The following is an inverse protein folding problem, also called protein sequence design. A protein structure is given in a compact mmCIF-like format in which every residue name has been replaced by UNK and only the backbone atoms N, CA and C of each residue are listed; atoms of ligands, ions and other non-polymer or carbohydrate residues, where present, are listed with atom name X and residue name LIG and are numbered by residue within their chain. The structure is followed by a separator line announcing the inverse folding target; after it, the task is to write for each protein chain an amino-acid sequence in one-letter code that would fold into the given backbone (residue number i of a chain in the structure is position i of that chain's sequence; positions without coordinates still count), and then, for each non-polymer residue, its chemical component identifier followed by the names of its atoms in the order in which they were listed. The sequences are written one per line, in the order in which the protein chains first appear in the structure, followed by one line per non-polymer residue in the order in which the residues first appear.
data_IF_423328526137
#
_entry.id   IF_423328526137
#
_cell.length_a   1.000
_cell.length_b   1.000
_cell.length_c   1.000
_cell.angle_alpha   90.00
_cell.angle_beta   90.00
_cell.angle_gamma   90.00
#
_symmetry.space_group_name_H-M   'P 1'
#
loop_
_entity.id
_entity.type
_entity.pdbx_description
1 polymer ?
#
# COMPACT_ATOMS: atom_id res chain seq x y z
N UNK A 1 6.88 9.02 -23.87
CA UNK A 1 5.92 7.35 -24.17
C UNK A 1 7.77 6.43 -24.42
N UNK A 2 8.57 7.13 -25.10
CA UNK A 2 10.30 6.25 -25.30
C UNK A 2 11.20 6.56 -24.09
N UNK A 3 11.17 7.72 -23.77
CA UNK A 3 11.62 8.09 -22.19
C UNK A 3 11.60 7.01 -21.18
N UNK A 4 9.84 7.21 -20.78
CA UNK A 4 9.85 6.30 -19.85
C UNK A 4 10.10 4.24 -20.07
N UNK A 5 10.16 4.24 -21.55
CA UNK A 5 10.93 2.54 -22.00
C UNK A 5 11.95 3.09 -21.43
N UNK A 6 13.11 3.81 -21.80
CA UNK A 6 14.16 3.81 -21.69
C UNK A 6 14.64 3.81 -20.24
N UNK A 7 13.89 4.67 -19.31
CA UNK A 7 14.22 5.09 -17.88
C UNK A 7 13.91 3.68 -17.65
N UNK A 8 13.35 2.30 -17.99
CA UNK A 8 13.76 0.80 -17.10
C UNK A 8 14.57 -0.07 -17.92
N UNK A 9 15.15 0.89 -18.94
CA UNK A 9 16.35 -0.95 -19.48
C UNK A 9 17.11 -0.82 -18.81
N UNK A 10 18.01 -2.56 -19.46
CA UNK A 10 19.33 -2.60 -18.41
C UNK A 10 18.76 -3.37 -17.17
N UNK A 11 17.61 -3.63 -16.96
CA UNK A 11 16.83 -4.18 -15.95
C UNK A 11 17.41 -5.92 -16.37
N UNK A 12 17.26 -7.19 -15.91
CA UNK A 12 17.68 -8.41 -15.88
C UNK A 12 16.08 -8.78 -16.25
N UNK A 13 16.13 -9.90 -17.48
CA UNK A 13 14.73 -10.71 -17.62
C UNK A 13 13.90 -10.58 -16.73
N UNK A 14 14.22 -11.09 -15.60
CA UNK A 14 13.74 -11.74 -14.74
C UNK A 14 12.62 -11.11 -13.85
N UNK A 15 13.20 -9.43 -13.92
CA UNK A 15 12.50 -8.71 -13.36
C UNK A 15 11.16 -7.95 -13.78
N UNK A 16 11.43 -8.17 -15.15
CA UNK A 16 10.44 -7.92 -16.36
C UNK A 16 9.17 -8.98 -16.47
N UNK A 17 9.90 -10.23 -16.06
CA UNK A 17 8.57 -11.73 -15.81
C UNK A 17 7.85 -11.22 -14.65
N UNK A 18 8.52 -10.78 -13.31
CA UNK A 18 8.07 -10.38 -11.82
C UNK A 18 6.96 -9.38 -12.49
N UNK A 19 7.38 -8.40 -13.23
CA UNK A 19 6.73 -7.59 -13.29
C UNK A 19 5.34 -7.62 -14.21
N UNK A 20 5.39 -8.83 -15.01
CA UNK A 20 4.18 -9.14 -15.91
C UNK A 20 3.51 -9.73 -15.07
N UNK A 21 4.09 -10.77 -14.41
CA UNK A 21 3.59 -11.29 -13.17
C UNK A 21 2.41 -10.90 -12.43
N UNK A 22 2.92 -9.62 -11.62
CA UNK A 22 2.38 -8.71 -10.70
C UNK A 22 1.30 -7.89 -11.43
N UNK A 23 1.91 -7.21 -13.18
CA UNK A 23 0.60 -6.33 -13.46
C UNK A 23 -1.01 -7.89 -13.77
N UNK A 24 -0.37 -9.30 -14.44
CA UNK A 24 -1.86 -9.83 -14.42
C UNK A 24 -2.23 -10.82 -13.19
N UNK A 25 -1.16 -10.61 -12.51
CA UNK A 25 -2.51 -11.01 -10.80
C UNK A 25 -3.11 -9.46 -10.95
N UNK A 26 -2.73 -8.08 -10.90
CA UNK A 26 -3.24 -7.41 -10.70
C UNK A 26 -4.74 -7.43 -11.57
N UNK A 27 -4.17 -7.42 -12.81
CA UNK A 27 -5.31 -7.57 -13.50
C UNK A 27 -6.85 -8.43 -13.16
N UNK A 28 -6.29 -9.81 -12.48
CA UNK A 28 -7.29 -10.32 -11.64
C UNK A 28 -7.51 -9.97 -10.46
N UNK A 29 -7.29 -9.41 -9.85
CA UNK A 29 -7.56 -8.96 -8.39
C UNK A 29 -8.92 -8.10 -8.42
N UNK A 30 -10.08 -9.08 -8.35
CA UNK A 30 -11.24 -8.55 -8.29
C UNK A 30 -11.86 -9.00 -6.64
N UNK A 31 -11.31 -9.87 -6.15
CA UNK A 31 -11.66 -10.14 -4.70
C UNK A 31 -11.92 -8.77 -4.20
N UNK A 32 -11.00 -8.43 -3.77
CA UNK A 32 -10.01 -7.14 -2.60
C UNK A 32 -11.23 -5.87 -2.99
N UNK A 33 -11.36 -5.36 -3.98
CA UNK A 33 -12.33 -4.06 -4.15
C UNK A 33 -13.84 -4.51 -3.89
N UNK A 34 -14.41 -6.01 -4.07
CA UNK A 34 -15.55 -6.23 -3.73
C UNK A 34 -15.70 -7.35 -2.79
N UNK A 35 -14.83 -7.13 -1.80
CA UNK A 35 -14.95 -8.19 -1.01
C UNK A 35 -16.00 -7.51 0.62
N UNK A 36 -16.01 -6.14 0.80
CA UNK A 36 -16.92 -6.01 1.58
C UNK A 36 -18.52 -6.22 1.13
N UNK A 37 -18.93 -5.54 -0.11
CA UNK A 37 -20.35 -5.68 -0.84
C UNK A 37 -20.29 -7.46 -0.81
N UNK A 38 -19.46 -8.20 -0.97
CA UNK A 38 -19.79 -9.57 -0.84
C UNK A 38 -20.08 -9.69 0.60
N UNK A 39 -19.28 -9.71 1.83
CA UNK A 39 -20.36 -9.73 3.09
C UNK A 39 -21.23 -9.48 3.02
N UNK A 40 -21.42 -7.55 2.90
CA UNK A 40 -22.78 -7.18 3.44
C UNK A 40 -24.12 -7.76 2.51
N UNK A 41 -23.25 -7.83 1.19
CA UNK A 41 -24.69 -7.90 -0.03
C UNK A 41 -24.79 -9.45 -0.42
N UNK A 42 -23.82 -10.08 -0.76
CA UNK A 42 -24.11 -11.94 -0.57
C UNK A 42 -24.06 -12.56 0.95
N UNK A 43 -23.34 -11.91 1.44
CA UNK A 43 -24.22 -13.27 2.85
C UNK A 43 -24.95 -12.28 3.65
N UNK A 44 -25.44 -11.13 3.64
CA UNK A 44 -26.17 -10.46 4.22
C UNK A 44 -25.89 -9.81 5.25
N UNK A 45 -24.87 -10.59 5.69
CA UNK A 45 -23.67 -9.11 7.12
C UNK A 45 -24.43 -8.28 7.56
N UNK A 46 -24.58 -7.34 8.78
CA UNK A 46 -23.93 -6.42 9.03
C UNK A 46 -22.99 -5.72 8.80
N UNK A 47 -22.61 -4.49 8.59
CA UNK A 47 -21.79 -3.48 8.42
C UNK A 47 -20.53 -3.49 9.38
N UNK A 48 -20.87 -3.58 10.58
CA UNK A 48 -20.08 -3.53 11.81
C UNK A 48 -19.64 -5.23 11.51
N UNK A 49 -20.76 -6.35 11.13
CA UNK A 49 -19.80 -7.85 11.19
C UNK A 49 -19.28 -7.82 10.51
N UNK A 50 -19.20 -7.27 9.20
CA UNK A 50 -18.43 -7.56 8.30
C UNK A 50 -17.24 -6.85 8.23
N UNK A 51 -17.21 -5.57 8.52
CA UNK A 51 -16.21 -4.65 8.66
C UNK A 51 -15.14 -5.41 10.31
N UNK A 52 -15.59 -5.77 11.01
CA UNK A 52 -14.73 -6.38 12.15
C UNK A 52 -14.44 -7.87 11.56
N UNK A 53 -14.94 -8.77 10.56
CA UNK A 53 -14.60 -9.80 10.28
C UNK A 53 -12.98 -9.33 9.39
N UNK A 54 -13.03 -8.47 8.34
CA UNK A 54 -12.42 -7.90 7.81
C UNK A 54 -11.03 -7.33 8.71
N UNK A 55 -11.29 -6.70 9.91
CA UNK A 55 -10.54 -6.34 10.81
C UNK A 55 -9.61 -7.46 11.13
N UNK A 56 -10.24 -8.37 12.10
CA UNK A 56 -9.69 -9.84 12.49
C UNK A 56 -8.58 -10.41 11.11
N UNK A 57 -8.97 -10.29 10.18
CA UNK A 57 -8.29 -10.97 8.74
C UNK A 57 -7.14 -9.78 8.74
N UNK A 58 -6.94 -8.75 9.09
CA UNK A 58 -5.93 -7.70 9.19
C UNK A 58 -5.12 -8.29 10.48
N UNK A 59 -5.43 -8.03 11.51
CA UNK A 59 -4.53 -8.50 12.59
C UNK A 59 -3.60 -10.33 12.61
N UNK A 60 -4.35 -10.83 11.96
CA UNK A 60 -4.07 -12.00 11.32
C UNK A 60 -2.85 -11.91 10.16
N UNK A 61 -2.97 -11.39 9.36
CA UNK A 61 -2.06 -10.81 8.46
C UNK A 61 -0.34 -10.49 8.86
N UNK A 62 -0.51 -9.83 9.90
CA UNK A 62 0.74 -9.57 10.58
C UNK A 62 1.83 -10.74 11.09
N UNK A 63 0.99 -11.81 11.71
CA UNK A 63 1.80 -13.07 11.90
C UNK A 63 2.15 -13.64 10.75
N UNK A 64 1.51 -13.85 9.78
CA UNK A 64 1.14 -14.34 8.58
C UNK A 64 2.79 -13.45 7.91
N UNK A 65 2.88 -12.12 8.05
CA UNK A 65 3.66 -11.78 7.18
C UNK A 65 5.22 -11.96 7.79
N UNK A 66 5.10 -11.88 9.44
CA UNK A 66 6.75 -12.16 10.00
C UNK A 66 6.80 -14.23 9.53
N UNK A 67 5.77 -14.85 9.51
CA UNK A 67 6.27 -16.14 9.03
C UNK A 67 6.86 -15.87 7.49
N UNK A 68 6.01 -15.39 6.54
CA UNK A 68 6.90 -15.36 4.80
C UNK A 68 7.97 -14.82 5.46
N UNK A 69 8.42 -13.62 5.93
CA UNK A 69 9.61 -13.26 6.22
C UNK A 69 10.75 -14.41 6.76
N UNK A 70 10.48 -15.30 7.80
CA UNK A 70 11.18 -16.43 7.92
C UNK A 70 11.35 -17.24 7.30
N UNK A 71 10.60 -17.57 6.42
CA UNK A 71 10.35 -18.90 5.28
C UNK A 71 11.06 -18.34 4.49
N UNK A 72 11.20 -16.96 3.53
CA UNK A 72 12.21 -16.52 2.79
C UNK A 72 13.61 -16.42 3.08
N UNK A 73 13.95 -16.46 4.23
CA UNK A 73 15.19 -16.13 4.78
C UNK A 73 15.98 -17.89 4.87
N UNK A 74 14.64 -18.56 5.17
CA UNK A 74 15.55 -20.48 4.79
C UNK A 74 15.27 -20.52 4.21
N UNK A 75 14.04 -21.19 3.19
CA UNK A 75 14.05 -21.56 2.31
C UNK A 75 13.95 -21.03 0.62
N UNK A 76 14.00 -21.61 -0.38
CA UNK A 76 14.11 -20.89 -1.74
C UNK A 76 12.77 -20.06 -2.11
N UNK A 77 12.85 -18.96 -2.56
CA UNK A 77 12.03 -18.09 -2.03
C UNK A 77 11.17 -18.17 -3.58
N UNK A 78 11.75 -18.66 -4.73
CA UNK A 78 10.85 -19.30 -5.96
C UNK A 78 9.99 -20.55 -5.24
N UNK A 79 10.09 -21.05 -4.32
CA UNK A 79 9.27 -22.40 -4.32
C UNK A 79 8.27 -21.69 -3.06
N UNK A 80 8.48 -21.08 -2.38
CA UNK A 80 7.66 -20.25 -1.53
C UNK A 80 6.83 -19.77 -2.10
N UNK A 81 6.61 -18.88 -3.28
CA UNK A 81 5.76 -18.15 -3.98
C UNK A 81 5.03 -18.88 -4.52
N UNK A 82 5.60 -20.15 -5.57
CA UNK A 82 4.93 -21.20 -6.20
C UNK A 82 3.82 -21.92 -4.98
N UNK A 83 4.24 -22.26 -3.88
CA UNK A 83 3.59 -23.51 -2.99
C UNK A 83 2.15 -22.76 -2.18
N UNK A 84 2.64 -20.94 -1.77
CA UNK A 84 1.31 -20.33 -1.21
C UNK A 84 0.41 -20.30 -2.33
N UNK A 85 0.78 -19.52 -3.50
CA UNK A 85 0.51 -18.91 -4.44
C UNK A 85 -0.68 -20.37 -5.16
N UNK A 86 -0.33 -22.00 -5.17
CA UNK A 86 -1.05 -22.79 -5.20
C UNK A 86 -2.07 -22.71 -4.26
N UNK A 87 -2.01 -23.18 -2.99
CA UNK A 87 -2.70 -22.73 -1.67
C UNK A 87 -3.88 -21.83 -2.10
N UNK A 88 -3.31 -20.59 -2.63
CA UNK A 88 -3.95 -19.35 -2.67
C UNK A 88 -5.29 -19.25 -4.05
N UNK A 89 -4.60 -20.10 -4.90
CA UNK A 89 -5.77 -20.38 -6.15
C UNK A 89 -6.65 -21.40 -6.05
N UNK A 90 -6.24 -22.80 -5.08
CA UNK A 90 -6.82 -23.76 -4.51
C UNK A 90 -8.22 -22.91 -4.06
N UNK A 91 -8.11 -22.13 -2.83
CA UNK A 91 -8.60 -21.25 -1.82
C UNK A 91 -10.11 -20.47 -3.21
N UNK A 92 -9.36 -19.84 -3.72
CA UNK A 92 -10.34 -18.97 -4.71
C UNK A 92 -10.90 -20.52 -5.76
N UNK A 93 -10.55 -21.25 -6.21
CA UNK A 93 -11.13 -21.75 -6.97
C UNK A 93 -12.32 -22.89 -6.37
N UNK A 94 -12.16 -23.23 -4.97
CA UNK A 94 -12.88 -23.75 -4.35
C UNK A 94 -14.29 -22.91 -4.10
N UNK A 95 -13.73 -21.53 -2.93
CA UNK A 95 -14.88 -20.16 -2.95
C UNK A 95 -15.70 -20.05 -4.31
N UNK A 96 -15.32 -20.30 -5.88
CA UNK A 96 -15.69 -20.08 -7.07
C UNK A 96 -17.43 -21.33 -6.99
N UNK A 97 -16.41 -22.71 -6.73
CA UNK A 97 -17.60 -23.81 -6.99
C UNK A 97 -18.79 -24.09 -5.67
N UNK A 98 -18.28 -23.86 -4.47
CA UNK A 98 -19.11 -23.91 -3.46
C UNK A 98 -20.55 -23.05 -2.93
N UNK A 99 -21.12 -23.34 -2.66
CA UNK A 99 -22.16 -22.59 -1.68
C UNK A 99 -21.50 -20.97 -1.46
N UNK A 100 -22.32 -19.90 -1.83
CA UNK A 100 -21.68 -18.73 -1.17
C UNK A 100 -22.31 -18.15 0.26
N UNK A 101 -21.18 -19.08 1.00
CA UNK A 101 -21.84 -19.22 2.71
C UNK A 101 -20.32 -18.40 3.78
N UNK A 102 -20.99 -18.28 4.63
CA UNK A 102 -19.68 -18.17 5.47
C UNK A 102 -18.27 -18.97 5.16
N UNK A 103 -18.09 -20.04 4.71
CA UNK A 103 -17.03 -20.94 4.54
C UNK A 103 -16.24 -20.60 3.65
N UNK A 104 -17.21 -19.82 2.06
CA UNK A 104 -16.56 -19.58 1.18
C UNK A 104 -15.67 -18.03 1.49
N UNK A 105 -15.95 -17.17 2.79
CA UNK A 105 -15.60 -15.97 3.36
C UNK A 105 -14.39 -17.10 3.76
N UNK A 106 -14.21 -17.55 4.53
CA UNK A 106 -12.88 -18.12 5.16
C UNK A 106 -11.91 -18.56 4.45
N UNK A 107 -12.39 -18.94 2.75
CA UNK A 107 -11.49 -19.58 2.14
C UNK A 107 -10.52 -18.27 1.31
N UNK A 108 -11.67 -17.17 1.35
CA UNK A 108 -11.23 -15.50 0.59
C UNK A 108 -10.39 -15.20 1.42
N UNK A 109 -10.34 -15.44 3.18
CA UNK A 109 -9.98 -14.75 3.84
C UNK A 109 -8.59 -15.60 4.00
N UNK A 110 -8.56 -16.88 3.91
CA UNK A 110 -6.88 -17.71 4.02
C UNK A 110 -6.42 -17.47 2.85
N UNK A 111 -7.04 -17.13 1.61
CA UNK A 111 -6.23 -16.58 0.68
C UNK A 111 -5.30 -15.59 0.46
N UNK A 112 -6.54 -14.56 1.23
CA UNK A 112 -5.85 -13.40 1.65
C UNK A 112 -3.83 -13.76 2.64
N UNK A 113 -4.43 -14.12 3.71
CA UNK A 113 -3.25 -14.45 4.54
C UNK A 113 -1.99 -15.36 3.36
N UNK A 114 -2.38 -16.69 2.51
CA UNK A 114 -1.41 -16.92 2.03
C UNK A 114 -0.81 -16.16 1.26
N UNK A 115 -1.25 -15.30 0.76
CA UNK A 115 -0.64 -13.91 -0.39
C UNK A 115 -0.28 -13.38 0.81
N UNK A 116 -0.38 -12.95 1.90
CA UNK A 116 0.53 -12.20 2.64
C UNK A 116 1.24 -12.71 3.27
N UNK A 117 1.77 -14.15 3.26
CA UNK A 117 2.65 -14.81 3.74
C UNK A 117 4.00 -14.78 2.80
N UNK A 118 3.09 -15.35 1.32
CA UNK A 118 4.30 -15.03 -0.17
C UNK A 118 4.65 -13.66 0.04
N UNK A 119 4.50 -12.71 -0.08
CA UNK A 119 4.51 -11.53 -0.16
C UNK A 119 6.03 -11.11 0.17
N UNK A 120 6.86 -11.06 0.85
CA UNK A 120 7.99 -10.97 1.39
C UNK A 120 9.07 -11.97 0.66
N UNK A 121 8.95 -13.16 0.18
CA UNK A 121 9.34 -14.07 -0.99
C UNK A 121 9.42 -13.28 -2.09
N UNK A 122 8.22 -12.90 -2.40
CA UNK A 122 8.15 -11.97 -3.71
C UNK A 122 8.81 -11.01 -3.43
N UNK A 123 9.02 -10.19 -2.50
CA UNK A 123 10.11 -9.02 -2.88
C UNK A 123 11.51 -9.27 -2.49
N UNK A 124 11.83 -10.28 -1.92
CA UNK A 124 12.94 -11.00 -2.06
C UNK A 124 13.61 -11.15 -3.07
N UNK A 125 12.77 -11.85 -4.19
CA UNK A 125 13.03 -12.40 -4.62
C UNK A 125 13.41 -11.32 -6.16
N UNK A 126 12.65 -10.22 -5.82
CA UNK A 126 12.64 -9.02 -7.05
C UNK A 126 14.04 -8.37 -6.43
N UNK A 127 13.89 -8.32 -5.21
CA UNK A 127 15.54 -7.86 -4.94
C UNK A 127 16.90 -8.31 -5.51
N UNK A 128 17.21 -9.95 -5.78
CA UNK A 128 17.77 -10.66 -6.16
C UNK A 128 18.41 -10.46 -7.13
N UNK A 129 17.46 -10.31 -8.41
CA UNK A 129 17.75 -9.53 -9.54
C UNK A 129 18.19 -8.27 -9.70
N UNK A 130 18.41 -7.44 -8.73
CA UNK A 130 18.25 -5.94 -9.14
C UNK A 130 19.59 -5.64 -8.13
N UNK A 131 20.65 -5.08 -8.83
CA UNK A 131 21.67 -4.17 -8.13
C UNK A 131 21.15 -3.05 -7.08
N UNK A 132 22.30 -2.73 -6.21
CA UNK A 132 21.69 -1.91 -5.09
C UNK A 132 21.16 -0.69 -6.07
N UNK A 133 21.56 -0.59 -7.10
CA UNK A 133 21.33 1.06 -8.41
C UNK A 133 19.87 1.15 -9.39
N UNK A 134 19.85 -0.08 -9.01
CA UNK A 134 18.67 -0.49 -9.69
C UNK A 134 17.24 -1.15 -9.11
N UNK A 135 17.59 -1.40 -7.69
CA UNK A 135 16.65 -1.87 -7.15
C UNK A 135 15.62 -0.75 -6.85
N UNK A 136 15.68 0.12 -6.58
CA UNK A 136 14.53 1.16 -6.93
C UNK A 136 13.40 1.60 -8.29
N UNK A 137 14.37 1.16 -9.48
CA UNK A 137 13.68 1.12 -10.62
C UNK A 137 13.57 -0.37 -10.66
N UNK A 138 13.54 -1.47 -9.95
CA UNK A 138 12.74 -2.29 -10.45
C UNK A 138 11.71 -2.62 -9.20
N UNK A 139 11.79 -1.71 -8.38
CA UNK A 139 10.60 -2.06 -7.29
C UNK A 139 9.39 -0.90 -8.07
N UNK A 140 9.61 0.27 -8.34
CA UNK A 140 8.81 1.10 -8.95
C UNK A 140 8.60 0.44 -9.99
N UNK A 141 8.87 -0.48 -11.03
CA UNK A 141 8.48 -1.16 -12.45
C UNK A 141 7.24 -1.70 -11.47
N UNK A 142 7.60 -3.14 -10.96
CA UNK A 142 6.32 -3.97 -9.99
C UNK A 142 5.24 -2.79 -9.65
N UNK A 143 5.52 -1.89 -9.24
CA UNK A 143 4.47 -0.72 -8.56
C UNK A 143 3.56 -0.66 -9.57
N UNK A 144 4.07 0.54 -10.80
CA UNK A 144 3.63 0.41 -11.96
C UNK A 144 2.81 -0.36 -12.60
N UNK A 145 3.80 -1.80 -12.79
CA UNK A 145 2.72 -2.90 -13.18
C UNK A 145 1.51 -3.50 -11.95
N UNK A 146 1.45 -2.76 -10.97
CA UNK A 146 0.71 -3.22 -10.11
C UNK A 146 -0.45 -2.22 -10.47
N UNK A 147 -0.60 -0.80 -10.31
CA UNK A 147 -1.41 0.03 -10.74
C UNK A 147 -2.39 -0.32 -12.08
N UNK A 148 -1.12 -0.75 -13.30
CA UNK A 148 -1.73 -0.68 -14.38
C UNK A 148 -2.82 -1.89 -14.45
N UNK A 149 -2.56 -2.95 -14.19
CA UNK A 149 -3.27 -4.30 -13.90
C UNK A 149 -4.90 -4.09 -13.09
N UNK A 150 -4.56 -3.23 -11.57
CA UNK A 150 -5.71 -2.82 -10.93
C UNK A 150 -6.47 -2.22 -11.60
N UNK A 151 -6.30 -1.13 -12.40
CA UNK A 151 -7.05 -0.15 -13.36
C UNK A 151 -8.07 -1.19 -14.04
N UNK A 152 -7.85 -2.18 -14.63
CA UNK A 152 -8.72 -3.44 -15.13
C UNK A 152 -9.43 -4.24 -14.21
N UNK A 153 -8.56 -4.77 -13.39
CA UNK A 153 -9.06 -5.42 -12.22
C UNK A 153 -10.41 -4.72 -11.18
N UNK A 154 -10.34 -4.07 -11.32
CA UNK A 154 -11.20 -3.11 -10.18
C UNK A 154 -12.49 -2.15 -11.13
N UNK A 155 -11.96 -1.91 -12.00
CA UNK A 155 -13.49 -1.76 -12.74
C UNK A 155 -14.47 -3.25 -13.11
N UNK A 156 -13.54 -4.33 -13.71
CA UNK A 156 -13.94 -5.30 -14.04
C UNK A 156 -14.81 -5.83 -13.19
N UNK A 157 -14.49 -5.91 -11.78
CA UNK A 157 -14.67 -6.58 -10.67
C UNK A 157 -15.68 -6.20 -10.17
N UNK A 158 -16.19 -4.40 -9.97
CA UNK A 158 -17.35 -4.15 -10.32
C UNK A 158 -18.53 -4.82 -11.06
N UNK A 159 -18.45 -5.17 -12.38
CA UNK A 159 -19.38 -5.03 -13.38
C UNK A 159 -19.44 -6.56 -13.02
N UNK A 160 -18.67 -7.62 -12.61
CA UNK A 160 -18.82 -8.60 -12.74
C UNK A 160 -19.95 -9.14 -10.98
N UNK A 161 -19.70 -8.33 -10.00
CA UNK A 161 -20.35 -8.33 -8.59
C UNK A 161 -21.64 -9.04 -8.71
N UNK A 162 -22.21 -8.27 -9.56
CA UNK A 162 -23.89 -8.06 -9.36
C UNK A 162 -24.17 -10.20 -10.35
N UNK A 163 -23.71 -10.51 -11.71
CA UNK A 163 -24.25 -11.45 -12.27
C UNK A 163 -23.53 -13.09 -12.60
N UNK A 164 -22.35 -12.02 -12.60
CA UNK A 164 -20.91 -12.89 -12.19
C UNK A 164 -20.14 -13.31 -10.87
N UNK A 165 -20.91 -12.85 -9.86
CA UNK A 165 -19.54 -13.21 -8.45
C UNK A 165 -18.90 -14.31 -8.81
N UNK A 166 -19.20 -15.43 -9.11
CA UNK A 166 -18.30 -16.60 -8.76
C UNK A 166 -17.00 -16.53 -9.64
N UNK A 167 -17.29 -15.87 -10.89
CA UNK A 167 -16.37 -15.52 -12.28
C UNK A 167 -15.34 -15.14 -11.81
N UNK A 168 -15.56 -14.25 -11.04
CA UNK A 168 -14.88 -12.84 -10.31
C UNK A 168 -13.73 -13.73 -9.46
N UNK A 169 -13.95 -14.66 -8.87
CA UNK A 169 -13.05 -15.97 -7.94
C UNK A 169 -11.91 -16.56 -8.72
N UNK A 170 -12.75 -16.99 -9.93
CA UNK A 170 -12.12 -18.13 -11.14
C UNK A 170 -11.22 -17.13 -11.53
N UNK A 171 -11.17 -15.73 -12.27
CA UNK A 171 -10.59 -14.71 -12.79
C UNK A 171 -9.36 -14.47 -11.88
N UNK A 172 -9.99 -14.26 -10.51
CA UNK A 172 -8.32 -14.35 -9.75
C UNK A 172 -7.45 -15.05 -9.44
N UNK A 173 -8.09 -16.11 -9.14
CA UNK A 173 -7.11 -17.68 -9.28
C UNK A 173 -6.28 -17.50 -10.49
N UNK A 174 -7.07 -17.40 -11.69
CA UNK A 174 -6.47 -17.84 -13.00
C UNK A 174 -5.76 -17.28 -12.95
N UNK A 175 -5.31 -16.27 -12.74
CA UNK A 175 -4.66 -14.54 -13.04
C UNK A 175 -3.06 -14.90 -11.82
N UNK A 176 -3.38 -15.05 -11.26
CA UNK A 176 -2.53 -16.03 -9.67
C UNK A 176 -1.52 -16.90 -10.44
N UNK A 177 -2.02 -17.87 -10.81
CA UNK A 177 -1.75 -19.22 -11.42
C UNK A 177 -0.97 -18.70 -12.76
N UNK A 178 -1.39 -18.41 -13.67
CA UNK A 178 -0.35 -17.34 -14.79
C UNK A 178 0.71 -16.52 -14.20
N UNK A 179 0.71 -16.30 -13.66
CA UNK A 179 1.90 -15.42 -12.60
C UNK A 179 2.58 -16.34 -12.02
N UNK A 180 2.15 -17.49 -11.18
CA UNK A 180 2.83 -18.07 -10.66
C UNK A 180 3.80 -19.63 -11.70
N UNK A 181 3.23 -19.43 -12.77
CA UNK A 181 3.62 -20.41 -14.08
C UNK A 181 4.70 -19.67 -14.80
N UNK A 182 4.90 -18.23 -14.81
CA UNK A 182 5.66 -17.46 -15.37
C UNK A 182 6.98 -17.23 -14.45
N UNK A 183 7.06 -17.55 -13.07
CA UNK A 183 8.04 -17.65 -12.26
C UNK A 183 8.35 -19.02 -12.54
N UNK A 184 7.46 -19.63 -12.40
CA UNK A 184 7.95 -21.54 -12.64
C UNK A 184 8.71 -21.33 -13.65
N UNK A 185 8.38 -21.62 -14.71
CA UNK A 185 9.07 -21.61 -16.07
C UNK A 185 10.69 -20.70 -16.53
N UNK A 186 10.35 -19.59 -16.29
CA UNK A 186 11.12 -18.21 -16.82
C UNK A 186 12.11 -17.66 -15.95
N UNK A 187 11.95 -18.03 -14.11
CA UNK A 187 12.42 -16.88 -13.22
C UNK A 187 13.95 -18.58 -12.75
N UNK A 188 15.01 -18.31 -13.13
CA UNK A 188 16.09 -19.33 -12.58
C UNK A 188 16.74 -18.76 -11.54
N UNK A 189 16.73 -19.44 -10.65
CA UNK A 189 17.45 -19.03 -9.27
C UNK A 189 18.50 -19.06 -9.40
N UNK A 190 19.76 -19.77 -10.17
CA UNK A 190 20.92 -19.71 -11.09
C UNK A 190 21.57 -18.64 -11.15
N UNK A 191 20.81 -17.28 -11.63
CA UNK A 191 20.88 -16.19 -12.16
C UNK A 191 20.55 -14.58 -11.03
N UNK A 192 20.26 -15.13 -9.88
CA UNK A 192 20.63 -14.06 -8.79
C UNK A 192 22.08 -13.49 -8.50
N UNK A 193 21.70 -12.08 -8.77
CA UNK A 193 22.95 -10.97 -8.67
C UNK A 193 23.69 -11.06 -7.53
N UNK A 194 25.24 -11.79 -6.63
CA UNK A 194 25.93 -12.26 -5.82
C UNK A 194 25.88 -10.22 -5.44
N UNK A 195 25.42 -9.64 -4.69
CA UNK A 195 25.84 -8.39 -3.67
C UNK A 195 27.56 -8.15 -4.02
N UNK A 196 27.69 -6.96 -4.39
CA UNK A 196 28.95 -6.89 -4.34
C UNK A 196 28.84 -5.56 -2.64
N UNK A 197 28.99 -5.92 -1.69
CA UNK A 197 28.44 -4.87 -0.62
C UNK A 197 29.82 -3.90 -0.73
N UNK A 198 30.86 -3.75 -1.19
CA UNK A 198 31.50 -2.41 -1.32
C UNK A 198 30.39 -1.52 -1.85
N UNK A 199 29.97 -1.50 -2.58
CA UNK A 199 29.08 -0.36 -3.69
C UNK A 199 27.85 0.01 -2.77
N UNK A 200 27.58 -0.51 -1.62
CA UNK A 200 26.37 0.11 -1.43
C UNK A 200 27.02 1.40 0.05
N UNK A 201 28.22 1.79 0.08
CA UNK A 201 28.76 2.46 1.44
C UNK A 201 29.42 3.87 0.55
N UNK A 202 29.43 3.56 -0.67
CA UNK A 202 30.24 5.09 -1.20
C UNK A 202 28.83 6.01 -1.43
N UNK A 203 27.32 5.62 -1.51
CA UNK A 203 26.60 6.26 -2.16
C UNK A 203 25.86 7.63 -0.87
N UNK A 204 25.65 7.13 0.80
CA UNK A 204 25.77 7.79 1.46
C UNK A 204 26.30 8.14 2.26
N UNK A 205 27.73 8.56 2.42
CA UNK A 205 28.78 8.98 3.34
C UNK A 205 28.84 9.83 3.75
N UNK A 206 27.72 11.06 3.37
CA UNK A 206 28.44 12.43 3.01
C UNK A 206 27.52 13.35 4.32
N UNK A 207 26.40 12.59 4.62
CA UNK A 207 25.84 13.46 5.90
C UNK A 207 25.25 12.31 7.49
N UNK A 208 26.40 11.11 7.42
CA UNK A 208 25.72 10.29 8.60
C UNK A 208 27.20 10.92 9.75
N UNK A 209 26.45 11.47 11.06
CA UNK A 209 27.07 10.97 12.06
C UNK A 209 27.51 9.57 12.44
N UNK A 210 29.05 8.74 12.59
CA UNK A 210 29.32 7.70 12.33
C UNK A 210 28.47 7.41 13.95
N UNK A 211 27.48 6.34 13.81
CA UNK A 211 26.41 5.57 15.09
C UNK A 211 27.53 4.08 14.34
N UNK A 212 27.87 3.54 15.71
CA UNK A 212 28.42 1.75 16.14
C UNK A 212 27.41 1.43 15.69
N UNK A 213 27.33 0.46 14.70
CA UNK A 213 26.76 -0.55 14.16
C UNK A 213 26.71 -1.29 15.10
N UNK A 214 26.68 -1.93 16.37
CA UNK A 214 26.81 -2.31 17.40
C UNK A 214 25.02 -1.87 18.62
N UNK A 215 24.97 -0.36 18.10
CA UNK A 215 24.22 -0.07 18.84
C UNK A 215 22.68 -0.42 18.72
N UNK A 216 21.81 -1.06 19.61
CA UNK A 216 20.42 -1.40 19.95
C UNK A 216 19.50 0.07 19.08
N UNK A 217 18.72 -0.63 18.41
CA UNK A 217 17.27 0.04 17.51
C UNK A 217 16.96 0.89 18.19
N UNK A 218 16.74 0.57 19.54
CA UNK A 218 16.23 1.36 20.77
C UNK A 218 16.91 2.59 20.92
N UNK A 219 18.49 2.57 20.94
CA UNK A 219 18.86 3.70 21.60
C UNK A 219 19.25 4.40 20.51
N UNK A 220 19.37 3.99 19.26
CA UNK A 220 19.11 5.10 17.56
C UNK A 220 17.82 5.66 17.93
N UNK A 221 17.08 4.96 17.96
CA UNK A 221 15.68 5.73 17.94
C UNK A 221 15.45 6.77 19.43
N UNK A 222 16.09 6.67 20.57
CA UNK A 222 16.09 7.54 21.76
C UNK A 222 17.04 9.05 21.41
N UNK A 223 18.05 8.48 20.64
CA UNK A 223 18.98 9.43 20.32
C UNK A 223 18.38 10.56 19.01
N UNK A 224 16.99 9.77 18.62
CA UNK A 224 17.13 10.20 17.67
C UNK A 224 15.43 10.33 17.69
N UNK A 225 14.54 11.54 18.69
CA UNK A 225 12.89 11.28 19.31
C UNK A 225 12.42 12.01 17.78
N UNK A 226 12.96 12.57 16.99
CA UNK A 226 12.16 13.16 15.66
C UNK A 226 11.58 11.70 15.14
N UNK A 227 12.67 10.82 15.12
CA UNK A 227 12.06 9.69 13.92
C UNK A 227 10.62 8.64 14.98
N UNK A 228 10.74 8.91 15.98
CA UNK A 228 9.57 8.31 16.93
C UNK A 228 8.32 9.29 16.59
N UNK A 229 8.53 10.45 16.32
CA UNK A 229 7.36 11.06 16.33
C UNK A 229 6.87 11.22 14.92
N UNK A 230 8.00 11.26 14.06
CA UNK A 230 7.13 10.72 12.84
C UNK A 230 6.99 9.46 13.03
N UNK A 231 6.96 9.14 13.22
CA UNK A 231 6.37 7.16 12.88
C UNK A 231 4.92 7.36 14.27
N UNK A 232 4.82 8.56 15.07
CA UNK A 232 3.23 8.01 15.67
C UNK A 232 2.65 9.37 15.11
N UNK A 233 3.32 10.26 14.32
CA UNK A 233 2.01 11.05 13.31
C UNK A 233 1.89 10.60 12.27
N UNK A 234 2.80 9.07 11.68
CA UNK A 234 2.79 8.69 10.43
C UNK A 234 1.30 7.67 10.47
N UNK A 235 1.15 6.80 11.83
CA UNK A 235 0.37 5.70 12.30
C UNK A 235 -1.38 7.38 11.51
N UNK A 236 -1.46 8.23 12.41
CA UNK A 236 -2.63 9.27 11.40
C UNK A 236 -2.42 9.32 10.76
N UNK A 237 -1.63 9.84 10.22
CA UNK A 237 -1.28 10.09 8.70
C UNK A 237 -1.77 8.29 7.94
N UNK A 238 -1.76 7.62 8.21
CA UNK A 238 -2.03 6.16 7.43
C UNK A 238 -3.95 6.23 7.68
N UNK A 239 -4.99 6.82 8.59
CA UNK A 239 -6.06 6.64 8.50
C UNK A 239 -6.61 6.91 7.32
N UNK A 240 -6.68 7.51 6.56
CA UNK A 240 -7.56 7.84 5.12
C UNK A 240 -7.56 6.30 4.20
N UNK A 241 -5.94 6.11 4.31
CA UNK A 241 -6.00 4.78 3.51
C UNK A 241 -6.43 3.20 4.01
N UNK A 242 -7.00 3.01 5.71
CA UNK A 242 -7.68 2.39 5.96
C UNK A 242 -9.73 2.65 5.81
N UNK A 243 -9.57 4.22 5.77
CA UNK A 243 -10.94 4.58 5.83
C UNK A 243 -11.43 4.45 4.56
N UNK A 244 -10.76 4.30 3.43
CA UNK A 244 -11.33 4.35 2.20
C UNK A 244 -11.75 2.86 1.64
N UNK A 245 -10.75 1.97 1.93
CA UNK A 245 -11.05 0.36 1.69
C UNK A 245 -12.23 0.17 2.80
N UNK A 246 -12.86 0.50 3.55
CA UNK A 246 -14.27 0.27 4.81
C UNK A 246 -15.03 1.13 4.18
N UNK A 247 -15.22 2.27 4.56
CA UNK A 247 -16.34 3.01 4.66
C UNK A 247 -16.83 3.43 3.15
N UNK A 248 -15.80 3.53 2.13
CA UNK A 248 -16.35 4.28 1.05
C UNK A 248 -17.56 3.20 0.46
N UNK A 249 -16.74 1.91 0.26
CA UNK A 249 -17.55 0.58 0.02
C UNK A 249 -18.70 0.59 0.32
N UNK A 250 -19.09 0.76 1.74
CA UNK A 250 -20.43 0.37 2.46
C UNK A 250 -21.24 1.82 2.04
N UNK A 251 -20.75 3.28 2.07
CA UNK A 251 -21.19 4.32 1.66
C UNK A 251 -21.79 4.34 0.19
N UNK A 252 -20.92 3.60 -0.94
CA UNK A 252 -21.51 3.24 -2.36
C UNK A 252 -22.66 1.89 -2.20
N UNK A 253 -22.25 1.01 -0.99
CA UNK A 253 -23.45 -0.11 -1.19
C UNK A 253 -24.84 0.71 -1.18
N UNK A 254 -25.24 1.55 0.05
CA UNK A 254 -25.96 2.24 0.38
C UNK A 254 -26.49 3.02 -0.38
N UNK A 255 -25.63 4.22 -0.95
CA UNK A 255 -26.28 5.15 -2.04
C UNK A 255 -26.67 5.03 -3.26
N UNK A 256 -26.12 3.64 -3.72
CA UNK A 256 -26.26 2.98 -5.30
C UNK A 256 -27.09 1.92 -5.24
N UNK A 257 -26.93 0.89 -4.24
CA UNK A 257 -27.90 -0.43 -4.52
C UNK A 257 -26.61 -0.78 -4.95
N UNK A 258 -27.28 -1.90 -6.25
CA UNK A 258 -26.83 -2.90 -7.03
C UNK A 258 -25.62 -2.09 -8.41
N UNK A 259 -25.72 -0.67 -8.55
CA UNK A 259 -24.72 -0.47 -8.90
C UNK A 259 -23.37 0.02 -8.17
N UNK A 260 -23.14 0.10 -7.10
CA UNK A 260 -22.23 0.80 -5.32
C UNK A 260 -20.98 -0.08 -6.07
N UNK A 261 -21.05 -1.50 -6.26
CA UNK A 261 -19.34 -2.01 -6.55
C UNK A 261 -19.12 -1.68 -7.69
N UNK A 262 -20.01 -1.39 -8.70
CA UNK A 262 -19.41 -0.73 -10.42
C UNK A 262 -18.84 0.75 -10.07
N UNK A 263 -19.65 1.35 -9.39
CA UNK A 263 -19.12 2.66 -9.39
C UNK A 263 -17.75 3.14 -8.32
N UNK A 264 -17.92 2.31 -7.24
CA UNK A 264 -16.54 1.90 -6.29
C UNK A 264 -14.98 1.32 -7.35
N UNK A 265 -15.30 0.42 -7.72
CA UNK A 265 -14.29 -0.02 -9.25
C UNK A 265 -13.80 0.68 -10.25
N UNK A 266 -15.09 1.81 -10.19
CA UNK A 266 -14.10 2.79 -11.15
C UNK A 266 -13.88 3.98 -10.53
N UNK A 267 -14.55 4.52 -9.52
CA UNK A 267 -13.39 5.15 -8.54
C UNK A 267 -11.89 4.72 -8.26
N UNK A 268 -11.95 3.28 -7.86
CA UNK A 268 -10.68 3.26 -7.78
C UNK A 268 -9.57 3.13 -8.55
N UNK A 269 -10.18 2.70 -10.26
CA UNK A 269 -9.40 2.82 -11.41
C UNK A 269 -9.28 4.29 -12.19
N UNK A 270 -9.91 5.20 -11.25
CA UNK A 270 -9.57 6.58 -11.43
C UNK A 270 -8.47 6.92 -10.41
N UNK A 271 -8.82 6.52 -9.15
CA UNK A 271 -7.16 6.48 -8.54
C UNK A 271 -6.01 6.23 -8.81
N UNK A 272 -5.99 5.12 -9.75
CA UNK A 272 -4.79 4.11 -10.31
C UNK A 272 -4.47 5.22 -11.14
N UNK A 273 -5.24 5.59 -12.03
CA UNK A 273 -4.85 6.67 -13.61
C UNK A 273 -4.84 7.82 -12.30
N UNK A 274 -4.85 8.56 -11.89
CA UNK A 274 -4.38 9.63 -10.89
C UNK A 274 -3.15 9.44 -10.53
N UNK A 275 -2.51 8.15 -9.37
CA UNK A 275 -0.93 8.06 -9.39
C UNK A 275 0.17 7.44 -10.40
N UNK A 276 -0.48 7.04 -11.61
CA UNK A 276 0.20 6.45 -12.95
C UNK A 276 0.86 7.88 -13.48
N UNK A 277 -0.39 8.83 -13.72
CA UNK A 277 -0.19 10.55 -14.25
C UNK A 277 0.31 11.11 -13.25
N UNK A 278 -0.11 11.73 -11.87
CA UNK A 278 0.48 12.70 -11.02
C UNK A 278 1.98 12.33 -10.41
N UNK A 279 2.21 11.13 -10.43
CA UNK A 279 3.65 10.79 -9.50
C UNK A 279 4.77 11.27 -10.09
N UNK A 280 5.00 11.28 -11.65
CA UNK A 280 6.03 11.97 -12.01
C UNK A 280 5.63 13.33 -12.50
N UNK A 281 4.87 14.03 -12.37
CA UNK A 281 4.81 15.72 -12.44
C UNK A 281 5.21 16.39 -10.69
N UNK A 282 4.55 15.47 -9.83
CA UNK A 282 4.48 16.12 -8.64
C UNK A 282 6.01 15.39 -7.73
N UNK A 283 6.60 14.42 -8.48
CA UNK A 283 8.21 14.56 -8.11
C UNK A 283 9.05 15.09 -8.90
N UNK A 284 8.77 15.75 -9.99
CA UNK A 284 9.30 17.11 -10.38
C UNK A 284 9.22 18.44 -9.98
N UNK A 285 7.71 18.64 -9.70
CA UNK A 285 6.90 20.06 -9.21
C UNK A 285 7.34 20.50 -7.57
N UNK A 286 7.85 19.76 -7.01
CA UNK A 286 7.65 19.22 -5.40
C UNK A 286 9.16 19.12 -5.11
N UNK A 287 9.95 18.60 -5.92
CA UNK A 287 11.76 18.57 -6.04
C UNK A 287 12.42 19.33 -4.93
N UNK A 288 12.09 20.75 -4.71
CA UNK A 288 12.43 22.00 -4.03
C UNK A 288 11.65 21.60 -2.30
N UNK A 289 10.88 21.15 -2.10
CA UNK A 289 10.41 20.79 -0.32
C UNK A 289 10.69 19.45 0.04
N UNK A 290 11.32 19.76 1.15
CA UNK A 290 11.50 18.48 2.26
C UNK A 290 10.00 17.71 2.73
N UNK A 291 10.56 16.55 3.27
CA UNK A 291 9.75 15.47 3.03
C UNK A 291 8.13 15.68 4.01
N UNK A 292 8.72 16.60 4.95
CA UNK A 292 7.56 16.94 6.42
C UNK A 292 7.01 18.23 5.66
N UNK A 293 6.98 18.77 4.46
CA UNK A 293 6.06 19.79 3.99
C UNK A 293 5.10 18.77 2.64
N UNK A 294 5.84 18.11 2.48
CA UNK A 294 4.91 17.20 1.41
C UNK A 294 4.17 16.29 2.46
N UNK A 295 4.35 15.83 3.59
CA UNK A 295 3.80 15.04 4.00
C UNK A 295 2.40 16.23 4.54
N UNK A 296 2.51 16.98 5.08
CA UNK A 296 1.37 18.23 5.53
C UNK A 296 0.41 18.49 4.14
N UNK A 297 0.75 18.26 3.05
CA UNK A 297 0.71 18.81 2.14
C UNK A 297 -0.35 17.60 1.47
N UNK A 298 -0.01 16.27 1.58
CA UNK A 298 -0.45 15.00 1.07
C UNK A 298 -2.29 15.17 1.76
N UNK A 299 -1.36 14.67 3.88
CA UNK A 299 -2.75 15.02 4.54
C UNK A 299 -3.67 15.98 4.13
N UNK A 300 -3.59 16.86 3.73
CA UNK A 300 -4.51 17.83 3.84
C UNK A 300 -5.42 17.95 2.43
N UNK A 301 -4.51 17.46 1.50
CA UNK A 301 -5.57 16.97 -0.34
C UNK A 301 -5.87 15.89 0.36
N UNK A 302 -5.63 14.49 1.12
CA UNK A 302 -6.75 13.80 1.45
C UNK A 302 -7.83 14.00 2.69
N UNK A 303 -7.20 14.82 3.53
CA UNK A 303 -8.71 15.27 4.11
C UNK A 303 -9.59 15.95 3.43
N UNK A 304 -9.05 17.07 2.06
CA UNK A 304 -10.44 17.80 1.55
C UNK A 304 -10.99 16.52 0.40
N UNK A 305 -10.39 15.33 0.10
CA UNK A 305 -10.83 14.59 -0.71
C UNK A 305 -12.23 13.83 0.34
N UNK A 306 -11.46 13.67 1.44
CA UNK A 306 -12.40 12.93 2.40
C UNK A 306 -13.77 13.94 2.71
N UNK A 307 -13.79 15.29 2.72
CA UNK A 307 -14.87 16.38 2.93
C UNK A 307 -15.61 15.95 1.98
N UNK A 308 -15.27 15.63 0.92
CA UNK A 308 -15.63 15.56 -0.55
C UNK A 308 -16.85 14.29 -0.36
N UNK A 309 -16.47 13.26 0.23
CA UNK A 309 -17.13 12.06 0.25
C UNK A 309 -18.06 12.14 1.39
N UNK A 310 -18.24 13.15 2.17
CA UNK A 310 -19.67 13.60 2.94
C UNK A 310 -20.88 13.73 2.09
N UNK A 311 -20.46 14.50 0.50
CA UNK A 311 -21.66 14.77 -0.08
C UNK A 311 -22.30 13.51 -0.68
N UNK A 312 -23.20 12.68 0.51
CA UNK A 312 -23.16 11.07 -0.13
C UNK A 312 -24.01 10.89 -1.55
N UNK A 313 -25.21 11.82 -2.08
CA UNK A 313 -26.03 11.85 -2.97
C UNK A 313 -25.45 12.33 -4.55
N UNK A 314 -24.07 13.08 -4.68
CA UNK A 314 -23.79 13.51 -5.99
C UNK A 314 -22.47 12.50 -6.33
N UNK A 315 -22.64 11.42 -7.01
CA UNK A 315 -21.68 10.80 -7.65
C UNK A 315 -20.41 11.90 -7.86
N UNK A 316 -20.52 12.73 -8.90
CA UNK A 316 -19.52 13.38 -9.43
C UNK A 316 -18.84 14.04 -8.60
N UNK A 317 -19.54 14.29 -7.15
CA UNK A 317 -18.61 15.08 -6.55
C UNK A 317 -17.76 13.63 -5.43
N UNK A 318 -18.18 12.08 -5.52
CA UNK A 318 -17.19 11.37 -5.20
C UNK A 318 -15.94 11.19 -5.96
N UNK A 319 -16.39 11.40 -7.53
CA UNK A 319 -15.26 10.91 -8.32
C UNK A 319 -14.42 11.97 -8.22
N UNK A 320 -15.04 13.55 -8.12
CA UNK A 320 -14.11 14.55 -7.75
C UNK A 320 -12.83 14.23 -6.28
N UNK A 321 -13.86 13.40 -5.38
CA UNK A 321 -13.14 13.25 -4.00
C UNK A 321 -11.98 11.91 -4.01
N UNK A 322 -12.62 11.56 -5.30
CA UNK A 322 -11.52 10.43 -5.26
C UNK A 322 -10.18 10.62 -5.92
N UNK A 323 -10.51 11.54 -6.81
CA UNK A 323 -8.90 12.40 -7.36
C UNK A 323 -8.31 13.00 -6.90
N UNK A 324 -9.22 14.66 -6.00
CA UNK A 324 -8.32 14.98 -4.67
C UNK A 324 -7.54 13.88 -3.68
N UNK A 325 -8.67 13.01 -3.35
CA UNK A 325 -8.08 12.09 -2.50
C UNK A 325 -6.56 11.49 -2.76
N UNK A 326 -6.77 11.14 -3.96
CA UNK A 326 -5.85 10.64 -4.57
C UNK A 326 -4.45 11.54 -5.18
N UNK A 327 -4.54 12.30 -5.14
CA UNK A 327 -3.52 13.42 -5.37
C UNK A 327 -2.24 13.41 -3.91
N UNK A 328 -3.95 13.35 -2.93
CA UNK A 328 -3.06 13.75 -1.11
C UNK A 328 -1.86 12.25 -1.34
N UNK A 329 -2.84 11.34 -1.66
CA UNK A 329 -1.73 9.59 -1.64
C UNK A 329 -0.63 10.00 -2.33
N UNK A 330 -0.69 10.42 -3.74
CA UNK A 330 0.95 10.73 -4.25
C UNK A 330 1.62 11.41 -3.61
N UNK A 331 1.30 12.41 -3.58
CA UNK A 331 1.91 13.34 -2.73
C UNK A 331 2.30 13.04 -1.20
N UNK A 332 1.88 12.08 0.00
CA UNK A 332 1.95 11.48 0.93
C UNK A 332 3.34 10.88 0.79
N UNK A 333 3.12 9.59 -0.26
CA UNK A 333 4.20 8.86 -0.40
C UNK A 333 5.55 9.37 -0.95
N UNK A 334 5.72 10.70 -1.55
CA UNK A 334 6.77 11.47 -1.84
C UNK A 334 7.00 11.88 -0.93
N UNK A 335 6.70 12.18 0.60
CA UNK A 335 7.33 12.69 1.88
C UNK A 335 7.65 11.65 2.59
N UNK A 336 6.50 10.59 2.75
CA UNK A 336 7.03 9.34 4.07
C UNK A 336 7.97 8.86 3.91
N UNK A 337 7.93 8.02 2.40
CA UNK A 337 9.42 6.99 1.72
C UNK A 337 10.33 7.41 2.26
N UNK A 338 11.01 8.45 1.53
CA UNK A 338 11.74 9.07 1.72
C UNK A 338 12.40 9.10 3.03
N UNK A 339 11.50 10.04 3.60
CA UNK A 339 11.85 10.13 5.14
C UNK A 339 12.89 9.06 5.84
N UNK A 340 12.23 8.21 6.36
CA UNK A 340 12.95 7.46 7.11
C UNK A 340 14.49 6.98 6.08
N UNK A 341 14.49 6.22 4.90
CA UNK A 341 15.53 6.45 4.04
C UNK A 341 16.74 7.16 4.08
N UNK A 342 16.46 8.68 4.38
CA UNK A 342 17.58 9.85 5.02
C UNK A 342 17.84 10.23 6.59
N UNK A 343 17.41 9.76 7.08
CA UNK A 343 17.18 10.35 8.51
C UNK A 343 17.78 8.74 9.01
N UNK A 344 17.90 8.09 8.81
CA UNK A 344 18.34 6.31 9.72
C UNK A 344 19.44 5.74 8.91
N UNK A 345 20.52 5.81 9.75
CA UNK A 345 21.75 5.17 9.35
C UNK A 345 21.33 3.48 8.42
N UNK A 346 22.34 3.74 7.70
CA UNK A 346 22.08 2.33 6.83
C UNK A 346 22.39 1.32 7.56
N UNK A 347 22.96 1.12 8.43
CA UNK A 347 23.12 -0.16 9.18
C UNK A 347 21.82 -0.11 9.96
N UNK A 348 21.34 0.44 10.35
CA UNK A 348 19.78 0.36 10.99
C UNK A 348 18.45 0.43 10.09
N UNK A 349 18.14 0.63 8.90
CA UNK A 349 17.32 1.15 8.15
C UNK A 349 16.22 -0.15 7.96
N UNK A 350 17.02 -1.48 7.96
CA UNK A 350 15.69 -2.30 8.07
C UNK A 350 15.21 -2.51 9.49
N UNK A 351 15.70 -2.75 10.34
CA UNK A 351 15.37 -2.96 11.55
C UNK A 351 14.37 -1.51 12.02
N UNK A 352 14.91 -0.39 11.71
CA UNK A 352 14.04 0.80 12.24
C UNK A 352 12.61 0.39 11.07
N UNK A 353 12.77 0.45 10.03
CA UNK A 353 12.10 -0.27 8.85
C UNK A 353 10.77 -1.57 9.13
N UNK A 354 11.44 -2.45 9.62
CA UNK A 354 10.71 -3.39 10.75
C UNK A 354 9.79 -2.77 11.70
N UNK A 355 10.55 -2.26 12.78
CA UNK A 355 10.02 -1.54 13.89
C UNK A 355 8.29 -0.59 13.07
N UNK A 356 8.67 0.13 12.26
CA UNK A 356 7.40 0.86 12.10
C UNK A 356 6.71 0.15 10.89
N UNK A 357 6.70 -1.09 10.15
CA UNK A 357 5.71 -2.04 9.94
C UNK A 357 5.05 -2.58 10.80
N UNK A 358 5.60 -2.92 11.68
CA UNK A 358 4.84 -3.92 12.67
C UNK A 358 3.82 -2.45 13.42
N UNK A 359 4.40 -1.32 13.68
CA UNK A 359 3.66 -0.47 14.23
C UNK A 359 2.18 0.08 13.65
N UNK A 360 2.82 0.45 12.22
CA UNK A 360 1.50 0.58 11.21
C UNK A 360 0.48 -0.91 10.99
N UNK A 361 0.88 -1.91 10.95
CA UNK A 361 0.12 -2.64 11.45
C UNK A 361 -0.84 -2.74 12.37
N UNK A 362 -0.16 -2.96 13.59
CA UNK A 362 -1.33 -2.82 14.79
C UNK A 362 -1.84 -1.54 14.91
N UNK A 363 -1.66 -0.47 14.45
CA UNK A 363 -2.77 0.56 13.79
C UNK A 363 -3.56 0.41 12.88
N UNK A 364 -3.07 0.42 12.22
CA UNK A 364 -4.43 0.00 10.78
C UNK A 364 -5.57 -0.79 11.72
N UNK A 365 -5.10 -2.17 11.99
CA UNK A 365 -5.83 -3.32 12.72
C UNK A 365 -6.31 -1.98 13.88
N UNK A 366 -6.06 -1.67 15.02
CA UNK A 366 -6.67 -0.68 15.70
C UNK A 366 -7.62 -0.53 15.23
N UNK A 367 -7.45 0.79 14.09
CA UNK A 367 -8.64 1.54 13.30
C UNK A 367 -9.52 0.70 12.60
N UNK A 368 -9.09 -0.27 12.02
CA UNK A 368 -10.68 -1.29 11.66
C UNK A 368 -11.55 -1.37 12.66
N UNK A 369 -11.18 -2.22 13.61
CA UNK A 369 -11.75 -2.73 14.97
C UNK A 369 -12.58 -0.96 14.87
N UNK A 370 -11.96 0.11 15.40
CA UNK A 370 -12.45 1.31 16.14
C UNK A 370 -13.68 2.01 14.39
N UNK A 371 -13.30 1.58 14.02
CA UNK A 371 -14.15 1.72 12.75
C UNK A 371 -15.39 0.83 12.79
N UNK A 372 -15.43 -0.68 13.29
CA UNK A 372 -16.35 -1.47 13.15
C UNK A 372 -17.45 -1.20 14.12
N UNK A 373 -16.22 -0.85 15.16
CA UNK A 373 -17.39 -0.47 16.77
C UNK A 373 -18.29 1.03 16.46
N UNK A 374 -17.74 1.89 15.69
CA UNK A 374 -18.19 3.07 15.55
C UNK A 374 -19.21 3.06 14.10
N UNK A 375 -19.46 1.85 13.66
CA UNK A 375 -20.69 1.82 12.54
C UNK A 375 -21.46 1.33 13.30
N UNK A 376 -21.14 0.47 14.16
CA UNK A 376 -22.45 -0.09 15.16
C UNK A 376 -22.93 1.12 16.25
N UNK A 377 -21.99 1.58 16.49
CA UNK A 377 -22.76 2.54 17.61
C UNK A 377 -23.68 3.96 16.80
N UNK A 378 -22.99 4.48 15.09
CA UNK A 378 -23.52 5.65 14.55
C UNK A 378 -25.19 5.00 13.69
N UNK A 379 -24.91 3.42 13.77
CA UNK A 379 -25.88 3.13 12.88
C UNK A 379 -25.60 3.26 11.51
N UNK A 380 -24.37 3.21 11.00
CA UNK A 380 -23.79 3.26 9.73
C UNK A 380 -24.06 4.84 9.30
N UNK A 381 -23.83 5.89 10.50
CA UNK A 381 -23.62 6.90 9.88
C UNK A 381 -22.17 7.76 9.42
N UNK A 382 -22.14 7.25 8.03
CA UNK A 382 -20.88 7.49 7.34
C UNK A 382 -20.23 8.99 7.17
N UNK A 383 -21.27 9.93 6.95
CA UNK A 383 -21.05 11.20 7.19
C UNK A 383 -20.57 11.60 8.72
N UNK A 384 -21.33 11.27 9.52
CA UNK A 384 -20.58 11.91 11.23
C UNK A 384 -19.17 11.13 11.14
N UNK A 385 -18.58 9.39 10.87
CA UNK A 385 -17.76 8.73 10.86
C UNK A 385 -16.63 9.59 9.74
N UNK A 386 -16.87 10.23 8.69
CA UNK A 386 -16.23 11.11 7.91
C UNK A 386 -15.57 12.24 8.38
N UNK A 387 -16.68 12.81 9.47
CA UNK A 387 -16.04 14.11 10.07
C UNK A 387 -15.12 13.95 11.00
N UNK A 388 -15.46 12.61 12.22
CA UNK A 388 -14.66 12.69 12.81
C UNK A 388 -13.15 12.11 12.47
N UNK A 389 -12.97 11.29 11.10
CA UNK A 389 -11.83 11.36 10.73
C UNK A 389 -10.80 12.49 9.85
N UNK A 390 -11.85 13.48 9.60
CA UNK A 390 -11.21 14.78 9.34
C UNK A 390 -10.81 15.25 10.22
N UNK A 391 -11.34 15.61 11.57
CA UNK A 391 -11.19 15.78 12.78
C UNK A 391 -9.54 15.49 12.91
N UNK A 392 -8.78 14.44 12.95
CA UNK A 392 -7.70 12.98 13.36
C UNK A 392 -7.25 13.89 11.69
N UNK A 393 -7.19 13.72 11.05
CA UNK A 393 -6.21 14.02 9.41
C UNK A 393 -5.82 15.21 9.76
N UNK A 394 -6.65 16.42 10.31
CA UNK A 394 -6.10 17.52 10.53
C UNK A 394 -5.31 17.78 11.72
N UNK A 395 -5.34 17.08 13.04
CA UNK A 395 -4.58 16.90 14.14
C UNK A 395 -3.12 16.47 13.50
N UNK A 396 -3.61 15.12 12.51
CA UNK A 396 -2.15 14.41 12.02
C UNK A 396 -1.19 16.00 11.28
N UNK A 397 -1.92 16.69 10.31
CA UNK A 397 -1.02 17.81 9.78
C UNK A 397 -0.58 18.73 10.75
N UNK A 398 -1.56 19.00 11.54
CA UNK A 398 -0.50 20.26 12.69
C UNK A 398 0.47 19.54 13.49
N UNK A 399 0.30 18.10 13.77
CA UNK A 399 1.40 17.20 14.60
C UNK A 399 2.55 17.62 13.33
N UNK A 400 2.87 17.19 12.36
CA UNK A 400 3.61 17.21 11.73
C UNK A 400 3.95 18.27 11.30
N UNK A 401 3.34 19.74 11.57
CA UNK A 401 3.90 21.30 11.73
C UNK A 401 4.87 21.27 13.05
N UNK A 402 4.65 20.49 13.68
CA UNK A 402 5.69 20.41 15.36
C UNK A 402 6.55 19.96 15.25
N UNK A 403 6.80 18.76 14.39
CA UNK A 403 7.85 17.62 13.51
C UNK A 403 8.87 18.87 13.15
N UNK A 404 8.89 19.75 12.37
CA UNK A 404 9.16 20.25 11.41
C UNK A 404 10.49 21.23 12.14
N UNK A 405 10.38 22.10 13.17
CA UNK A 405 11.30 22.72 13.52
C UNK A 405 12.40 21.58 14.01
N UNK A 406 12.19 20.75 15.29
CA UNK A 406 12.96 19.69 16.25
C UNK A 406 13.49 18.85 14.94
N UNK A 407 13.18 18.49 13.44
CA UNK A 407 13.82 17.88 12.52
C UNK A 407 14.81 18.70 11.86
N UNK A 408 14.33 19.95 11.67
CA UNK A 408 15.34 20.97 10.81
C UNK A 408 16.54 21.00 11.82
N UNK A 409 16.72 20.96 12.95
CA UNK A 409 17.55 21.00 14.11
C UNK A 409 18.26 19.78 14.51
N UNK A 410 18.17 18.71 13.98
CA UNK A 410 18.68 17.30 14.51
C UNK A 410 19.21 17.13 12.85
N UNK A 411 18.96 17.84 11.66
CA UNK A 411 19.23 17.18 10.94
C UNK A 411 19.30 18.38 9.79
N UNK A 412 19.73 19.68 9.86
CA UNK A 412 20.07 20.58 8.99
C UNK A 412 20.70 20.42 7.59
N UNK A 413 21.42 19.84 7.41
CA UNK A 413 22.26 19.48 6.02
C UNK A 413 20.83 18.82 5.11
N UNK A 414 19.93 18.47 5.61
CA UNK A 414 18.99 18.12 4.27
C UNK A 414 18.15 19.41 4.06
N UNK A 415 18.34 20.13 4.57
CA UNK A 415 17.58 21.98 4.65
C UNK A 415 18.21 22.82 4.05
N UNK A 416 19.49 22.63 3.64
CA UNK A 416 19.85 23.40 3.09
C UNK A 416 19.80 23.64 1.75
N UNK A 417 19.12 22.54 0.34
CA UNK A 417 18.81 22.94 -0.44
C UNK A 417 17.64 23.67 -1.03
N UNK A 418 16.74 23.86 0.32
CA UNK A 418 15.81 24.60 0.28
C UNK A 418 15.97 26.04 0.24
N UNK A 419 16.96 26.41 0.84
CA UNK A 419 17.23 27.77 0.86
C UNK A 419 17.96 28.14 -0.24
N UNK A 420 18.88 27.52 -0.90
CA UNK A 420 19.16 27.48 -2.47
C UNK A 420 18.69 27.79 -3.60
N UNK A 421 17.15 27.24 -3.33
CA UNK A 421 16.10 26.96 -4.68
C UNK A 421 15.52 28.57 -4.29
N UNK A 422 15.49 28.91 -2.57
CA UNK A 422 14.65 30.06 -2.54
C UNK A 422 15.23 31.26 -3.20
N UNK A 423 16.73 31.48 -2.81
CA UNK A 423 17.28 32.57 -3.42
C UNK A 423 17.44 32.58 -5.00
N UNK A 424 17.37 31.44 -5.70
CA UNK A 424 17.16 31.39 -7.13
C UNK A 424 15.96 31.70 -7.52
N UNK A 425 15.28 32.11 -7.01
CA UNK A 425 13.97 32.50 -7.15
C UNK A 425 13.17 33.76 -7.19
N UNK A 426 14.40 34.52 -6.67
CA UNK A 426 14.40 35.94 -6.62
C UNK A 426 15.41 36.50 -7.67
#
# INVERSE_FOLDING_TARGET
MKQLITQYGGLKREIYILFIGKLVTAMGSFVGPILTFFLTTKLGLSDGTATLMIATASVLSFPAALLGGKLADRFSRKWIIIVFDCITVSCYLLAAVLPLTLFSAVLIFAAGLFQTIETPAYNALNADYSTSRQREKAYSLSYRGFNLGFIVGSSVAGLLFEKFFRLAFCINGVSILISTLLILFFVHQKNAIAEDVQSVEECYSEYERPVEETLPVLDVLRQRPVLIGMLLVGCLASLPANLLGILLPLQMKDAMGEYGAAMFGYMNSVGCLVVIIFTPVFTVLLKHLTEIPKSILGLLLFTAGIFLFTFQSHIVILFVGMFVYTLGEVISVLGDNPYQSRRVPASHRGRVGGISTVVYSVFSSLTQYLISFLLILTKSNYKLLWMIFIVCCLIGAVLYGFLYGPDKRTFPGLYENEKASENNSH
#
